data_IF_968106539205
#
_entry.id   IF_968106539205
#
_cell.length_a   1.000
_cell.length_b   1.000
_cell.length_c   1.000
_cell.angle_alpha   90.00
_cell.angle_beta   90.00
_cell.angle_gamma   90.00
#
_symmetry.space_group_name_H-M   'P 1'
#
loop_
_entity.id
_entity.type
_entity.pdbx_description
1 polymer ?
#
# COMPACT_ATOMS: atom_id res chain seq x y z
N UNK A 1 16.32 -35.20 -33.48
CA UNK A 1 16.77 -34.05 -33.08
C UNK A 1 15.80 -32.90 -33.48
N UNK A 2 15.95 -32.03 -32.00
CA UNK A 2 15.10 -31.00 -31.91
C UNK A 2 15.76 -29.64 -32.35
N UNK A 3 15.62 -28.95 -33.03
CA UNK A 3 16.37 -27.39 -33.08
C UNK A 3 16.07 -26.99 -31.93
N UNK A 4 17.66 -26.64 -31.69
CA UNK A 4 18.20 -25.82 -30.78
C UNK A 4 17.34 -24.32 -31.30
N UNK A 5 17.04 -23.33 -29.96
CA UNK A 5 16.48 -21.93 -30.30
C UNK A 5 17.56 -20.80 -29.63
N UNK A 6 18.71 -20.13 -30.89
CA UNK A 6 19.55 -19.72 -30.92
C UNK A 6 19.17 -18.48 -29.81
N UNK A 7 20.04 -17.90 -28.16
CA UNK A 7 19.26 -16.60 -28.01
C UNK A 7 20.49 -15.62 -28.50
N UNK A 8 20.14 -14.94 -29.46
CA UNK A 8 20.20 -13.86 -30.49
C UNK A 8 20.69 -12.41 -29.82
N UNK A 9 21.08 -11.35 -30.39
CA UNK A 9 21.84 -10.16 -29.84
C UNK A 9 20.31 -9.43 -30.35
N UNK A 10 19.63 -9.84 -30.81
CA UNK A 10 18.80 -8.85 -31.80
C UNK A 10 17.16 -9.34 -30.33
N UNK A 11 17.44 -10.57 -30.34
CA UNK A 11 16.10 -11.31 -28.78
C UNK A 11 16.59 -10.37 -27.80
N UNK A 12 18.03 -9.91 -27.66
CA UNK A 12 18.59 -9.45 -25.88
C UNK A 12 18.21 -8.04 -26.56
N UNK A 13 18.80 -7.55 -27.58
CA UNK A 13 18.32 -6.10 -27.03
C UNK A 13 16.63 -5.83 -27.53
N UNK A 14 15.98 -6.53 -27.94
CA UNK A 14 14.33 -6.11 -27.89
C UNK A 14 13.99 -6.64 -26.47
N UNK A 15 14.29 -7.28 -25.88
CA UNK A 15 14.36 -7.64 -23.64
C UNK A 15 14.64 -6.41 -23.57
N UNK A 16 15.70 -5.56 -23.66
CA UNK A 16 16.27 -4.81 -22.65
C UNK A 16 14.71 -3.42 -23.23
N UNK A 17 15.15 -3.52 -24.76
CA UNK A 17 13.84 -2.23 -25.18
C UNK A 17 12.16 -2.29 -24.32
N UNK A 18 11.72 -3.27 -23.96
CA UNK A 18 10.62 -3.96 -23.54
C UNK A 18 10.74 -3.39 -21.81
N UNK A 19 11.89 -3.86 -21.30
CA UNK A 19 12.47 -3.62 -19.67
C UNK A 19 12.29 -1.76 -19.78
N UNK A 20 13.12 -1.47 -21.04
CA UNK A 20 13.20 0.33 -20.80
C UNK A 20 11.66 1.15 -20.78
N UNK A 21 11.22 0.13 -21.66
CA UNK A 21 9.65 0.68 -21.91
C UNK A 21 8.70 0.57 -20.75
N UNK A 22 8.95 -0.22 -19.78
CA UNK A 22 8.14 -0.68 -18.52
C UNK A 22 7.62 -1.58 -18.27
N UNK A 23 8.10 -2.52 -19.87
CA UNK A 23 6.65 -3.64 -19.50
C UNK A 23 6.85 -4.67 -18.34
N UNK A 24 6.64 -5.19 -17.93
CA UNK A 24 6.73 -6.59 -16.59
C UNK A 24 7.39 -8.03 -17.61
N UNK A 25 8.42 -8.19 -16.24
CA UNK A 25 9.10 -8.90 -17.51
C UNK A 25 8.11 -10.64 -17.75
N UNK A 26 7.25 -10.73 -17.23
CA UNK A 26 5.95 -11.72 -17.10
C UNK A 26 5.49 -11.65 -18.43
N UNK A 27 4.99 -10.36 -18.80
CA UNK A 27 4.31 -9.53 -20.01
C UNK A 27 5.73 -10.03 -21.39
N UNK A 28 6.55 -10.04 -21.30
CA UNK A 28 7.73 -10.43 -22.10
C UNK A 28 8.03 -11.72 -21.92
N UNK A 29 7.84 -12.34 -20.95
CA UNK A 29 7.87 -13.99 -21.00
C UNK A 29 7.07 -14.71 -22.47
N UNK A 30 5.39 -13.92 -21.56
CA UNK A 30 4.24 -14.37 -22.39
C UNK A 30 4.23 -14.13 -23.90
N UNK A 31 4.82 -12.93 -24.45
CA UNK A 31 5.19 -12.66 -25.88
C UNK A 31 6.29 -13.68 -26.60
N UNK A 32 7.03 -14.11 -25.98
CA UNK A 32 7.84 -15.20 -26.42
C UNK A 32 7.47 -16.29 -26.48
N UNK A 33 6.63 -16.79 -25.65
CA UNK A 33 6.20 -18.26 -25.15
C UNK A 33 4.77 -18.31 -26.31
N UNK A 34 4.72 -17.18 -26.64
CA UNK A 34 3.32 -17.05 -27.79
C UNK A 34 4.02 -16.82 -29.32
N UNK A 35 4.98 -16.47 -29.46
CA UNK A 35 6.21 -16.27 -30.73
C UNK A 35 6.53 -18.05 -30.99
N UNK A 36 6.22 -18.69 -30.07
CA UNK A 36 7.36 -20.29 -30.18
C UNK A 36 8.43 -20.21 -29.32
N UNK A 37 8.64 -19.45 -28.37
CA UNK A 37 9.75 -19.39 -27.53
C UNK A 37 9.66 -20.83 -26.45
N UNK A 38 10.18 -21.62 -26.13
CA UNK A 38 10.28 -22.53 -25.26
C UNK A 38 11.01 -22.14 -24.11
N UNK A 39 9.97 -22.33 -23.01
CA UNK A 39 10.05 -21.23 -21.65
C UNK A 39 11.39 -21.37 -20.72
N UNK A 40 12.00 -22.23 -20.85
CA UNK A 40 13.52 -21.78 -20.13
C UNK A 40 14.34 -21.56 -21.25
N UNK A 41 13.93 -21.23 -22.54
CA UNK A 41 14.86 -20.72 -22.91
C UNK A 41 14.62 -19.28 -23.40
N UNK A 42 13.47 -18.27 -23.17
CA UNK A 42 12.72 -17.36 -22.91
C UNK A 42 13.47 -17.32 -21.15
N UNK A 43 13.14 -17.29 -20.48
CA UNK A 43 13.78 -16.91 -19.11
C UNK A 43 15.35 -16.55 -19.14
N UNK A 44 15.94 -17.76 -19.91
CA UNK A 44 17.67 -17.63 -19.73
C UNK A 44 17.65 -16.57 -20.89
N UNK A 45 16.81 -16.44 -21.58
CA UNK A 45 17.70 -15.04 -22.82
C UNK A 45 17.08 -13.66 -21.90
N UNK A 46 15.80 -13.54 -20.96
CA UNK A 46 15.80 -12.47 -20.15
C UNK A 46 17.05 -12.16 -19.49
N UNK A 47 17.58 -13.06 -18.54
CA UNK A 47 18.34 -13.34 -17.62
C UNK A 47 19.41 -12.53 -18.35
N UNK A 48 20.10 -13.38 -19.33
CA UNK A 48 21.06 -13.39 -20.03
C UNK A 48 21.07 -11.70 -20.67
N UNK A 49 19.83 -11.16 -21.00
CA UNK A 49 19.76 -9.61 -21.70
C UNK A 49 19.69 -8.39 -20.69
N UNK A 50 18.77 -8.64 -19.30
CA UNK A 50 19.08 -7.80 -18.40
C UNK A 50 20.25 -7.58 -17.67
N UNK A 51 21.17 -9.02 -16.89
CA UNK A 51 22.20 -9.17 -16.74
C UNK A 51 23.87 -8.10 -17.14
N UNK A 52 23.64 -8.40 -18.78
CA UNK A 52 24.08 -7.82 -19.72
C UNK A 52 24.13 -6.55 -20.00
N UNK A 53 23.01 -6.04 -19.93
CA UNK A 53 22.24 -4.68 -19.66
C UNK A 53 22.88 -3.89 -18.55
N UNK A 54 22.52 -4.39 -17.30
CA UNK A 54 23.11 -4.01 -15.73
C UNK A 54 24.62 -3.77 -15.69
N UNK A 55 25.13 -4.89 -16.19
CA UNK A 55 26.63 -4.49 -16.57
C UNK A 55 27.44 -3.84 -17.25
N UNK A 56 26.38 -3.19 -18.30
CA UNK A 56 27.20 -2.07 -19.06
C UNK A 56 26.46 -0.88 -19.27
N UNK A 57 25.66 -0.79 -17.78
CA UNK A 57 25.41 0.71 -17.09
C UNK A 57 25.41 0.33 -15.86
N UNK A 58 27.25 1.38 -16.01
CA UNK A 58 27.98 1.68 -14.60
C UNK A 58 26.68 2.85 -14.18
N UNK A 59 27.14 2.98 -12.64
CA UNK A 59 26.32 3.60 -11.70
C UNK A 59 25.52 4.51 -12.08
N UNK A 60 23.96 4.45 -12.29
CA UNK A 60 23.30 5.73 -12.84
C UNK A 60 23.15 6.38 -11.77
N UNK A 61 23.36 7.92 -12.05
CA UNK A 61 22.94 8.78 -11.73
C UNK A 61 21.10 9.86 -11.64
N UNK A 62 20.70 10.23 -10.75
CA UNK A 62 18.70 10.31 -11.03
C UNK A 62 18.62 11.46 -12.14
N UNK A 63 17.18 11.43 -11.95
CA UNK A 63 16.30 12.45 -13.29
C UNK A 63 14.80 11.09 -13.41
N UNK A 64 13.49 11.32 -13.39
CA UNK A 64 13.08 12.51 -13.75
C UNK A 64 12.32 12.09 -15.11
N UNK A 65 10.88 11.74 -14.46
CA UNK A 65 9.98 11.66 -15.76
C UNK A 65 9.12 12.68 -16.43
N UNK A 66 9.28 12.72 -17.40
CA UNK A 66 8.43 13.40 -18.63
C UNK A 66 7.34 12.60 -19.33
N UNK A 67 6.62 13.14 -19.56
CA UNK A 67 5.55 12.72 -20.20
C UNK A 67 5.89 12.31 -21.28
N UNK A 68 5.21 11.56 -22.73
CA UNK A 68 5.36 11.18 -24.07
C UNK A 68 4.21 11.60 -24.81
N UNK A 69 4.34 12.14 -25.62
CA UNK A 69 3.35 12.59 -26.90
C UNK A 69 3.72 11.57 -28.31
N UNK A 70 2.81 11.01 -28.81
CA UNK A 70 3.61 10.15 -29.82
C UNK A 70 3.73 10.51 -31.42
N UNK A 71 3.75 12.10 -31.29
CA UNK A 71 4.03 12.61 -32.72
C UNK A 71 5.28 13.64 -32.90
N UNK A 72 6.60 13.74 -31.84
CA UNK A 72 7.44 14.90 -31.98
C UNK A 72 8.83 14.03 -32.32
N UNK A 73 9.31 14.55 -33.56
CA UNK A 73 10.67 14.53 -33.17
C UNK A 73 11.56 15.82 -32.65
N UNK A 74 12.84 15.24 -32.33
CA UNK A 74 13.47 15.91 -31.63
C UNK A 74 14.57 17.25 -31.59
N UNK A 75 14.06 18.18 -30.44
CA UNK A 75 15.19 19.71 -31.22
C UNK A 75 16.23 19.63 -30.48
N UNK A 76 16.90 20.32 -30.49
CA UNK A 76 18.36 20.52 -30.72
C UNK A 76 18.64 21.59 -29.38
N UNK A 77 20.12 21.02 -28.35
CA UNK A 77 20.13 21.87 -26.98
C UNK A 77 20.57 23.46 -27.30
N UNK A 78 19.82 24.40 -27.44
CA UNK A 78 20.22 25.78 -27.40
C UNK A 78 19.06 26.37 -26.91
N UNK A 79 17.95 25.95 -26.01
CA UNK A 79 16.82 26.62 -25.55
C UNK A 79 16.71 26.49 -24.02
N UNK A 80 16.98 25.93 -23.63
CA UNK A 80 17.25 26.35 -21.80
C UNK A 80 17.52 28.02 -21.54
N UNK A 81 16.93 28.92 -20.62
CA UNK A 81 17.21 29.61 -20.15
C UNK A 81 15.47 30.53 -19.50
N UNK A 82 15.12 30.58 -18.21
CA UNK A 82 15.00 31.98 -17.79
C UNK A 82 13.34 32.37 -17.02
N UNK A 83 13.28 32.21 -15.56
CA UNK A 83 12.92 32.70 -14.85
C UNK A 83 12.29 32.09 -13.76
N UNK A 84 12.65 33.10 -12.71
CA UNK A 84 12.61 32.67 -11.27
C UNK A 84 10.92 33.26 -10.36
N UNK A 85 10.64 33.08 -9.37
CA UNK A 85 9.27 32.92 -9.38
C UNK A 85 9.10 34.79 -8.42
N UNK A 86 7.88 34.49 -8.38
CA UNK A 86 7.26 36.17 -7.65
C UNK A 86 5.93 35.78 -6.46
N UNK A 87 6.36 35.06 -5.15
CA UNK A 87 5.30 35.39 -3.71
C UNK A 87 4.12 37.15 -4.03
N UNK A 88 3.10 36.28 -3.39
CA UNK A 88 2.42 37.37 -3.52
C UNK A 88 0.78 36.64 -2.42
N UNK A 89 0.86 37.65 -1.61
CA UNK A 89 0.61 37.71 -0.31
C UNK A 89 -0.99 36.74 0.32
N UNK A 90 -0.96 35.96 1.45
CA UNK A 90 -2.27 35.11 1.99
C UNK A 90 -3.19 36.03 2.49
N UNK A 91 -4.12 35.79 1.91
CA UNK A 91 -5.62 36.12 2.30
C UNK A 91 -6.33 35.24 3.34
N UNK A 92 -6.47 35.03 4.70
CA UNK A 92 -7.27 33.86 5.44
C UNK A 92 -9.43 34.21 5.57
N UNK A 93 -10.01 33.20 5.11
CA UNK A 93 -11.29 33.30 5.60
C UNK A 93 -11.78 32.38 4.78
N UNK A 94 -13.42 31.54 5.59
CA UNK A 94 -13.46 31.27 7.06
C UNK A 94 -14.10 29.74 7.20
N UNK A 95 -13.95 29.22 8.19
CA UNK A 95 -14.81 27.87 8.55
C UNK A 95 -15.88 27.10 7.62
N UNK A 96 -15.55 26.20 7.16
CA UNK A 96 -17.12 25.53 6.50
C UNK A 96 -16.70 25.26 5.01
N UNK A 97 -16.41 24.48 4.52
CA UNK A 97 -16.26 23.77 3.03
C UNK A 97 -15.97 22.12 2.92
N UNK A 98 -17.01 21.28 2.80
CA UNK A 98 -16.79 20.17 1.89
C UNK A 98 -16.40 20.35 0.91
N UNK A 99 -14.83 19.84 1.22
CA UNK A 99 -13.66 19.64 0.69
C UNK A 99 -13.90 18.60 -0.33
N UNK A 100 -13.76 19.31 -1.74
CA UNK A 100 -13.67 18.58 -2.78
C UNK A 100 -12.30 16.92 -3.02
N UNK A 101 -12.86 16.06 -3.12
CA UNK A 101 -11.74 14.28 -2.92
C UNK A 101 -10.17 15.09 -2.70
N UNK A 102 -9.66 15.11 -1.40
CA UNK A 102 -8.30 15.14 -1.11
C UNK A 102 -8.01 13.30 -0.85
N UNK A 103 -7.00 13.11 -0.76
CA UNK A 103 -6.45 11.72 -0.02
C UNK A 103 -6.35 11.80 1.65
N UNK A 104 -7.02 10.86 2.32
CA UNK A 104 -6.41 10.85 3.83
C UNK A 104 -4.88 11.16 4.08
N UNK A 105 -4.88 11.94 5.02
CA UNK A 105 -3.62 11.77 5.27
C UNK A 105 -2.92 12.82 6.32
N UNK A 106 -1.92 12.42 6.97
CA UNK A 106 -1.30 13.73 8.22
C UNK A 106 -1.08 14.93 7.00
N UNK A 107 -0.71 16.44 8.45
CA UNK A 107 -0.35 17.61 7.52
C UNK A 107 1.23 17.02 8.30
N UNK A 108 2.09 16.64 7.12
CA UNK A 108 3.60 16.73 6.93
C UNK A 108 4.29 18.13 6.67
N UNK A 109 3.65 19.17 5.96
CA UNK A 109 3.75 19.77 5.34
C UNK A 109 4.91 20.74 6.50
N UNK A 110 4.40 20.66 7.80
CA UNK A 110 5.19 21.88 8.50
C UNK A 110 6.25 20.93 9.01
N UNK A 111 7.34 19.91 8.60
CA UNK A 111 8.37 18.90 8.82
C UNK A 111 8.21 18.82 10.47
N UNK A 112 7.02 19.25 11.17
CA UNK A 112 7.14 18.34 12.46
C UNK A 112 7.18 16.81 12.60
N UNK A 113 7.96 16.66 13.44
CA UNK A 113 8.59 15.16 13.86
C UNK A 113 6.93 14.74 14.98
N UNK A 114 6.05 15.89 15.13
CA UNK A 114 5.40 15.35 15.95
C UNK A 114 4.01 16.04 15.82
N UNK A 115 2.83 15.20 15.43
CA UNK A 115 1.56 15.98 15.36
C UNK A 115 0.32 15.67 16.52
N UNK A 116 -0.20 16.28 16.42
CA UNK A 116 -1.75 16.20 17.54
C UNK A 116 -3.09 15.71 16.46
N UNK A 117 -3.00 14.45 17.59
CA UNK A 117 -4.15 13.53 16.90
C UNK A 117 -5.63 13.56 18.04
N UNK A 118 -5.89 14.90 18.07
CA UNK A 118 -6.58 15.17 18.62
C UNK A 118 -6.57 15.03 20.28
N UNK A 119 -6.82 13.80 20.93
CA UNK A 119 -6.32 13.77 22.01
C UNK A 119 -5.24 13.28 22.64
N UNK A 120 -4.32 12.99 21.64
CA UNK A 120 -3.30 12.09 21.55
C UNK A 120 -1.97 13.32 20.98
N UNK A 121 -0.33 13.11 21.22
CA UNK A 121 0.52 13.87 20.84
C UNK A 121 1.45 12.59 20.13
N UNK A 122 1.27 12.04 18.77
CA UNK A 122 1.90 11.40 18.07
C UNK A 122 3.30 11.37 17.11
N UNK A 123 3.86 10.97 17.21
CA UNK A 123 5.24 11.10 16.75
C UNK A 123 5.78 10.43 15.37
N UNK A 124 5.85 11.17 14.48
CA UNK A 124 5.96 10.48 13.06
C UNK A 124 7.32 10.15 12.99
N UNK A 125 8.01 8.66 12.81
CA UNK A 125 8.75 7.79 12.73
C UNK A 125 9.55 7.74 11.55
N UNK A 126 8.72 7.89 10.37
CA UNK A 126 9.12 7.19 9.33
C UNK A 126 8.05 8.15 8.28
N UNK A 127 8.57 8.42 6.92
CA UNK A 127 8.13 8.44 6.16
C UNK A 127 8.50 7.93 4.55
N UNK A 128 7.42 7.54 3.56
CA UNK A 128 7.93 6.75 2.63
C UNK A 128 6.51 7.57 1.62
N UNK A 129 7.39 7.92 0.74
CA UNK A 129 6.84 8.54 -0.76
C UNK A 129 6.37 7.55 -1.57
N UNK A 130 6.55 6.41 -1.69
CA UNK A 130 6.32 5.27 -2.41
C UNK A 130 7.18 3.68 -1.33
N UNK A 131 5.60 2.88 -1.23
CA UNK A 131 4.30 3.75 -1.12
C UNK A 131 4.30 4.71 -0.19
N UNK A 132 2.95 5.80 -0.75
CA UNK A 132 2.91 7.03 0.65
C UNK A 132 2.51 6.40 1.43
N UNK A 133 3.67 6.32 2.30
CA UNK A 133 3.48 5.23 3.67
C UNK A 133 3.84 6.43 5.01
N UNK A 134 3.38 6.57 6.36
CA UNK A 134 3.75 6.83 7.66
C UNK A 134 3.81 6.08 8.37
N UNK A 135 5.14 6.09 9.20
CA UNK A 135 4.72 5.50 10.52
C UNK A 135 4.44 6.42 11.61
N UNK A 136 3.78 5.89 12.65
CA UNK A 136 3.80 7.01 14.12
C UNK A 136 4.02 6.42 15.13
N UNK A 137 4.79 7.04 15.74
CA UNK A 137 4.65 6.46 17.21
C UNK A 137 3.59 7.27 18.05
N UNK A 138 3.55 6.38 19.14
CA UNK A 138 2.77 6.66 20.26
C UNK A 138 1.32 7.05 19.58
N UNK A 139 0.81 6.19 19.10
CA UNK A 139 -0.51 6.30 18.15
C UNK A 139 -1.78 6.14 19.23
N UNK A 140 -1.08 4.40 20.40
CA UNK A 140 -2.00 4.34 20.86
C UNK A 140 -1.45 3.74 22.15
N UNK A 141 -2.26 4.45 23.49
CA UNK A 141 -1.61 4.08 24.47
C UNK A 141 -1.39 2.21 24.51
N UNK A 142 -0.25 2.03 25.95
CA UNK A 142 -0.33 0.71 26.05
C UNK A 142 -2.03 -0.09 27.08
N UNK A 143 -2.52 0.87 27.30
CA UNK A 143 -4.07 0.52 28.50
C UNK A 143 -5.05 0.77 27.10
N UNK A 144 -4.95 1.47 26.00
CA UNK A 144 -5.77 1.10 24.75
C UNK A 144 -5.55 0.00 23.94
N UNK A 145 -4.59 -0.32 23.91
CA UNK A 145 -3.86 -1.78 23.08
C UNK A 145 -4.48 -2.80 23.90
N UNK A 146 -4.15 -2.64 25.45
CA UNK A 146 -4.84 -4.37 26.30
C UNK A 146 -6.37 -3.95 26.16
N UNK A 147 -7.18 -2.87 26.28
CA UNK A 147 -8.86 -3.12 26.23
C UNK A 147 -9.15 -3.73 25.18
N UNK A 148 -8.55 -2.83 23.77
CA UNK A 148 -9.01 -3.74 22.22
C UNK A 148 -8.81 -5.06 22.61
N UNK A 149 -7.71 -6.04 22.96
CA UNK A 149 -7.77 -7.01 23.16
C UNK A 149 -8.35 -7.84 23.69
N UNK A 150 -8.27 -7.48 24.90
CA UNK A 150 -9.37 -7.84 25.49
C UNK A 150 -10.68 -7.72 25.29
N UNK A 151 -11.88 -7.06 24.39
CA UNK A 151 -12.75 -7.14 23.97
C UNK A 151 -13.43 -7.66 23.03
N UNK A 152 -11.78 -7.70 22.39
CA UNK A 152 -11.95 -8.63 20.84
C UNK A 152 -11.78 -10.33 20.97
N UNK A 153 -11.22 -10.65 22.33
CA UNK A 153 -10.57 -12.27 22.59
C UNK A 153 -11.71 -13.19 22.60
N UNK A 154 -12.82 -12.82 23.13
CA UNK A 154 -14.20 -13.54 23.37
C UNK A 154 -14.99 -13.63 21.88
N UNK A 155 -14.52 -12.30 21.28
CA UNK A 155 -15.39 -12.43 19.80
C UNK A 155 -14.73 -13.27 18.34
N UNK A 156 -13.50 -13.43 18.28
CA UNK A 156 -12.59 -14.32 17.82
C UNK A 156 -12.87 -14.58 16.73
N UNK A 157 -13.12 -15.27 15.45
CA UNK A 157 -13.67 -16.13 14.72
C UNK A 157 -12.18 -16.61 13.85
N UNK A 158 -12.51 -17.40 12.79
CA UNK A 158 -11.39 -17.49 11.83
C UNK A 158 -11.38 -16.78 10.72
N UNK A 159 -10.59 -15.66 10.60
CA UNK A 159 -10.43 -15.01 9.79
C UNK A 159 -11.03 -15.18 8.16
N UNK A 160 -12.14 -14.37 7.41
CA UNK A 160 -12.36 -14.70 6.40
C UNK A 160 -11.96 -13.34 5.29
N UNK A 161 -11.72 -13.44 3.90
CA UNK A 161 -11.52 -12.51 3.00
C UNK A 161 -12.45 -12.39 1.69
N UNK A 162 -12.36 -11.13 1.45
CA UNK A 162 -13.45 -11.01 0.72
C UNK A 162 -13.33 -11.60 -0.98
N UNK A 163 -14.31 -12.13 -0.93
CA UNK A 163 -14.43 -13.08 -2.47
C UNK A 163 -14.79 -12.39 -3.96
N UNK A 164 -13.48 -12.46 -4.60
CA UNK A 164 -13.65 -10.90 -5.40
C UNK A 164 -14.46 -11.24 -6.43
N UNK A 165 -15.00 -12.73 -6.93
CA UNK A 165 -15.96 -12.88 -7.84
C UNK A 165 -17.35 -12.65 -7.36
N UNK A 166 -17.58 -12.83 -6.07
CA UNK A 166 -18.84 -12.61 -5.56
C UNK A 166 -19.46 -11.39 -5.03
N UNK A 167 -18.58 -10.63 -4.67
CA UNK A 167 -18.27 -9.95 -3.52
C UNK A 167 -18.25 -10.64 -1.62
N UNK A 168 -18.56 -12.02 -1.62
CA UNK A 168 -18.87 -12.32 -0.42
C UNK A 168 -18.01 -12.89 0.31
N UNK A 169 -18.01 -13.37 1.30
CA UNK A 169 -16.81 -13.45 2.27
C UNK A 169 -16.41 -15.15 2.58
N UNK A 170 -15.08 -15.49 2.27
CA UNK A 170 -15.31 -16.98 2.39
C UNK A 170 -13.38 -16.98 3.57
N UNK A 171 -13.48 -18.03 4.23
CA UNK A 171 -12.66 -18.64 4.85
C UNK A 171 -11.20 -19.13 3.72
N UNK A 172 -10.44 -18.45 3.13
CA UNK A 172 -9.10 -18.13 2.46
C UNK A 172 -7.71 -18.72 3.11
N UNK A 173 -7.56 -19.99 2.62
CA UNK A 173 -6.10 -20.14 2.78
C UNK A 173 -4.61 -19.10 3.09
N UNK A 174 -5.48 -17.94 2.21
CA UNK A 174 -4.25 -16.74 2.00
C UNK A 174 -4.42 -16.31 3.27
N UNK A 175 -4.97 -16.35 4.57
CA UNK A 175 -5.01 -15.56 5.40
C UNK A 175 -5.34 -16.40 6.76
N UNK A 176 -4.12 -16.57 7.25
CA UNK A 176 -4.75 -17.47 8.46
C UNK A 176 -4.34 -16.99 10.10
N UNK A 177 -4.81 -15.93 10.09
CA UNK A 177 -5.30 -15.07 11.21
C UNK A 177 -6.62 -15.51 11.80
N UNK A 178 -7.00 -15.09 13.17
CA UNK A 178 -8.00 -15.01 13.72
C UNK A 178 -8.99 -13.76 13.55
N UNK A 179 -9.82 -13.38 13.25
CA UNK A 179 -10.20 -12.03 13.18
C UNK A 179 -11.59 -11.51 13.80
N UNK A 180 -12.05 -9.96 14.01
CA UNK A 180 -13.46 -9.97 14.48
C UNK A 180 -13.73 -8.58 14.03
N UNK A 181 -14.89 -8.05 14.13
CA UNK A 181 -15.24 -6.35 13.49
C UNK A 181 -15.88 -5.67 14.94
N UNK A 182 -15.54 -4.96 15.08
CA UNK A 182 -15.96 -3.52 15.89
C UNK A 182 -17.28 -2.86 14.95
N UNK A 183 -18.19 -2.67 15.34
CA UNK A 183 -19.54 -1.57 13.98
C UNK A 183 -18.79 -0.48 14.93
N UNK A 184 -18.83 0.76 14.02
CA UNK A 184 -18.37 1.89 14.11
C UNK A 184 -18.86 2.48 15.17
N UNK A 185 -17.64 2.92 15.88
CA UNK A 185 -18.61 4.23 17.60
C UNK A 185 -18.65 2.92 18.37
N UNK A 186 -18.87 1.73 18.02
CA UNK A 186 -19.88 0.31 18.92
C UNK A 186 -18.96 0.68 20.49
N UNK A 187 -18.56 1.19 21.00
CA UNK A 187 -18.78 1.73 22.20
C UNK A 187 -16.97 2.93 22.30
N UNK A 188 -17.31 3.39 23.62
CA UNK A 188 -16.43 4.78 23.96
C UNK A 188 -14.57 4.88 23.27
N UNK A 189 -14.27 3.68 23.70
CA UNK A 189 -13.03 3.54 22.98
C UNK A 189 -12.91 3.56 21.36
N UNK A 190 -13.98 2.71 20.44
CA UNK A 190 -13.47 2.90 19.41
C UNK A 190 -13.82 4.37 19.12
N UNK A 191 -14.88 4.54 19.33
CA UNK A 191 -15.33 6.25 19.57
C UNK A 191 -14.41 6.79 19.54
N UNK A 192 -13.64 7.28 20.21
CA UNK A 192 -12.05 7.66 20.64
C UNK A 192 -10.97 7.64 19.47
N UNK A 193 -10.85 6.38 19.55
CA UNK A 193 -9.42 6.11 18.63
C UNK A 193 -10.12 6.59 17.37
N UNK A 194 -11.38 5.81 16.83
CA UNK A 194 -11.76 6.65 15.38
C UNK A 194 -11.99 8.20 15.30
N UNK A 195 -12.40 9.03 16.15
CA UNK A 195 -12.06 10.21 16.15
C UNK A 195 -10.66 10.97 16.06
N UNK A 196 -9.11 10.27 16.97
CA UNK A 196 -7.98 10.40 16.40
C UNK A 196 -7.43 9.75 15.18
N UNK A 197 -7.86 8.90 14.73
CA UNK A 197 -7.70 8.56 13.12
C UNK A 197 -7.94 9.78 12.46
N UNK A 198 -9.43 10.03 12.32
CA UNK A 198 -10.20 10.80 11.26
C UNK A 198 -9.61 12.23 11.60
N UNK A 199 -8.78 13.12 12.88
CA UNK A 199 -7.94 13.93 13.42
C UNK A 199 -6.90 13.89 12.39
N UNK A 200 -5.86 12.64 12.86
CA UNK A 200 -4.75 12.61 12.30
C UNK A 200 -4.99 12.49 10.78
N UNK A 201 -5.46 12.24 10.18
CA UNK A 201 -5.27 11.98 8.57
C UNK A 201 -6.23 12.87 8.06
N UNK A 202 -7.17 13.61 8.76
CA UNK A 202 -7.86 15.10 8.23
C UNK A 202 -8.86 14.22 6.99
N UNK A 203 -9.58 12.84 7.41
CA UNK A 203 -10.43 12.13 6.98
C UNK A 203 -11.91 12.26 7.71
N UNK A 204 -12.98 11.80 7.11
CA UNK A 204 -14.31 11.74 7.96
C UNK A 204 -14.15 10.50 8.44
N UNK A 205 -14.78 10.74 9.69
CA UNK A 205 -15.25 9.09 10.34
C UNK A 205 -16.29 8.48 9.64
N UNK A 206 -17.00 9.10 9.10
CA UNK A 206 -17.91 8.01 8.71
C UNK A 206 -17.38 7.68 7.08
N UNK A 207 -16.17 8.08 6.32
CA UNK A 207 -16.02 7.11 5.66
C UNK A 207 -14.79 6.18 6.21
N UNK A 208 -15.22 5.61 7.44
CA UNK A 208 -14.17 4.77 8.22
C UNK A 208 -15.08 3.57 7.93
N UNK A 209 -14.61 2.50 7.80
CA UNK A 209 -15.32 1.32 8.05
C UNK A 209 -15.14 0.94 9.66
N UNK A 210 -15.42 -0.16 10.32
CA UNK A 210 -15.58 -0.33 11.60
C UNK A 210 -13.57 -0.80 11.90
N UNK A 211 -13.63 -0.92 12.87
CA UNK A 211 -12.03 -1.77 13.40
C UNK A 211 -12.17 -3.19 13.29
N UNK A 212 -11.30 -3.48 12.50
CA UNK A 212 -11.01 -5.05 12.54
C UNK A 212 -9.95 -5.32 13.65
N UNK A 213 -9.85 -6.09 14.02
CA UNK A 213 -9.25 -7.03 14.80
C UNK A 213 -8.39 -7.69 14.64
N UNK A 214 -7.04 -8.24 14.73
CA UNK A 214 -6.76 -9.68 14.04
C UNK A 214 -5.21 -9.89 15.25
N UNK A 215 -5.95 -11.57 15.30
CA UNK A 215 -4.97 -12.29 15.91
C UNK A 215 -4.30 -13.28 14.88
N UNK A 216 -2.91 -13.03 15.01
CA UNK A 216 -1.33 -14.48 14.36
C UNK A 216 -1.05 -14.77 15.79
N UNK A 217 -0.98 -16.67 15.64
CA UNK A 217 -0.23 -17.24 16.07
C UNK A 217 1.00 -17.67 15.61
N UNK A 218 1.75 -18.45 16.13
CA UNK A 218 3.39 -18.52 15.64
C UNK A 218 2.66 -19.77 14.19
N UNK A 219 3.47 -18.99 13.16
CA UNK A 219 3.06 -19.67 11.75
C UNK A 219 2.30 -18.65 11.01
N UNK A 220 1.12 -18.24 11.49
CA UNK A 220 0.30 -17.44 10.88
C UNK A 220 0.96 -16.29 10.28
N UNK A 221 0.25 -15.97 8.93
CA UNK A 221 0.82 -14.52 8.07
C UNK A 221 -0.18 -14.44 7.47
N UNK A 222 0.06 -13.60 6.78
CA UNK A 222 -0.97 -13.03 5.96
C UNK A 222 -0.29 -13.08 4.33
N UNK A 223 -0.67 -13.36 2.81
CA UNK A 223 -0.21 -13.39 1.82
C UNK A 223 -0.39 -11.89 1.38
N UNK A 224 0.67 -11.59 0.43
CA UNK A 224 0.65 -10.03 -0.39
C UNK A 224 -0.62 -10.17 -0.73
N UNK A 225 -1.13 -8.62 -0.60
CA UNK A 225 -2.71 -8.39 -1.35
C UNK A 225 -2.66 -7.27 -1.15
N UNK A 226 -3.91 -6.73 -1.89
CA UNK A 226 -4.29 -4.91 -2.21
C UNK A 226 -5.50 -5.09 -1.63
N UNK A 227 -5.34 -3.96 -0.59
CA UNK A 227 -6.24 -3.45 0.68
C UNK A 227 -7.88 -2.41 -0.49
N UNK A 228 -7.27 -2.42 -1.66
CA UNK A 228 -8.37 -1.94 -2.29
C UNK A 228 -8.70 -2.48 -3.54
N UNK A 229 -10.21 -2.82 -3.52
CA UNK A 229 -11.02 -3.64 -4.86
C UNK A 229 -10.65 -3.56 -6.14
N UNK A 230 -10.24 -4.57 -6.97
CA UNK A 230 -10.36 -4.36 -8.75
C UNK A 230 -11.37 -3.80 -8.85
N UNK A 231 -11.44 -3.17 -9.72
CA UNK A 231 -12.85 -2.77 -10.29
C UNK A 231 -13.60 -3.39 -11.30
N UNK A 232 -12.25 -4.12 -11.96
CA UNK A 232 -12.55 -4.84 -13.36
C UNK A 232 -13.29 -6.13 -12.56
N UNK A 233 -13.18 -6.43 -11.57
CA UNK A 233 -13.81 -8.13 -10.53
C UNK A 233 -15.16 -7.59 -11.03
N UNK A 234 -16.10 -9.00 -10.80
CA UNK A 234 -17.50 -9.23 -10.72
C UNK A 234 -17.99 -8.87 -9.74
N UNK A 235 -17.60 -9.02 -8.61
CA UNK A 235 -17.97 -8.52 -7.51
C UNK A 235 -17.85 -7.37 -7.33
N UNK A 236 -17.20 -6.47 -7.72
CA UNK A 236 -16.78 -5.08 -7.68
C UNK A 236 -17.93 -4.01 -7.16
N UNK A 237 -19.12 -4.22 -7.72
CA UNK A 237 -20.41 -2.99 -7.89
C UNK A 237 -20.46 -3.26 -6.79
N UNK A 238 -20.74 -4.68 -5.81
CA UNK A 238 -21.60 -5.18 -4.47
C UNK A 238 -21.09 -4.32 -3.57
N UNK A 239 -19.86 -4.45 -3.74
CA UNK A 239 -18.50 -3.98 -2.44
C UNK A 239 -18.23 -2.17 -2.43
N UNK A 240 -18.33 -1.70 -3.96
CA UNK A 240 -17.98 -0.89 -3.84
C UNK A 240 -19.43 0.11 -3.78
N UNK A 241 -20.37 -0.21 -3.82
CA UNK A 241 -22.09 0.91 -3.18
C UNK A 241 -21.45 1.05 -2.15
N UNK A 242 -21.09 0.53 -1.08
CA UNK A 242 -20.66 0.47 0.36
C UNK A 242 -19.66 1.54 0.61
N UNK A 243 -19.76 2.76 -0.07
CA UNK A 243 -18.98 3.91 0.64
C UNK A 243 -17.97 4.08 -0.79
N UNK A 244 -17.65 3.55 -1.61
CA UNK A 244 -17.11 3.65 -3.15
C UNK A 244 -15.78 2.55 -2.50
N UNK A 245 -14.51 2.75 -2.97
CA UNK A 245 -13.00 2.37 -3.16
C UNK A 245 -12.25 2.53 -1.77
N UNK A 246 -11.71 1.13 -1.32
CA UNK A 246 -10.82 2.17 0.23
C UNK A 246 -9.69 3.25 -0.27
N UNK A 247 -9.27 4.11 0.05
CA UNK A 247 -7.94 5.07 -0.11
C UNK A 247 -6.96 5.32 0.82
N UNK A 248 -7.31 4.24 2.12
CA UNK A 248 -6.04 4.02 2.62
C UNK A 248 -6.37 3.33 3.87
N UNK A 249 -5.18 2.52 4.52
CA UNK A 249 -4.95 1.86 5.98
C UNK A 249 -4.39 2.19 6.62
N UNK A 250 -4.98 2.24 7.69
CA UNK A 250 -4.00 2.04 9.40
C UNK A 250 -4.12 1.48 9.95
N UNK A 251 -2.86 0.18 10.00
CA UNK A 251 -2.32 -0.89 10.82
C UNK A 251 -2.25 -0.54 12.19
N UNK A 252 -2.65 -0.85 12.94
CA UNK A 252 -2.54 -0.21 14.62
C UNK A 252 -1.97 -1.30 14.95
N UNK A 253 -0.38 -1.51 16.14
CA UNK A 253 0.09 -2.45 16.68
C UNK A 253 -0.33 -2.87 17.76
N UNK A 254 -1.45 -3.52 18.80
CA UNK A 254 -1.83 -3.48 19.83
C UNK A 254 -0.79 -4.67 20.56
N UNK A 255 -0.03 -5.33 20.33
CA UNK A 255 1.38 -5.39 20.99
C UNK A 255 2.40 -5.89 19.56
N UNK A 256 3.68 -6.49 20.83
CA UNK A 256 4.93 -6.56 20.22
C UNK A 256 5.16 -8.27 20.43
N UNK A 257 4.89 -9.09 19.01
CA UNK A 257 5.44 -10.06 19.57
C UNK A 257 7.02 -10.58 19.47
N UNK A 258 7.39 -11.17 19.92
CA UNK A 258 8.65 -11.87 20.44
C UNK A 258 9.85 -11.41 19.23
N UNK A 259 9.37 -12.18 17.60
CA UNK A 259 10.13 -12.38 16.51
C UNK A 259 8.77 -12.35 15.72
N UNK A 260 9.47 -11.66 14.08
CA UNK A 260 8.98 -12.04 13.05
C UNK A 260 7.52 -10.99 13.25
N UNK A 261 6.73 -11.32 12.49
CA UNK A 261 5.45 -10.47 12.16
C UNK A 261 5.49 -8.94 12.05
N UNK A 262 6.24 -8.66 11.01
CA UNK A 262 6.24 -7.75 10.08
C UNK A 262 5.36 -7.16 9.15
N UNK A 263 5.01 -6.15 8.90
CA UNK A 263 4.32 -5.86 8.19
C UNK A 263 5.42 -5.31 6.54
N UNK A 264 5.08 -6.10 5.98
CA UNK A 264 5.97 -6.04 4.36
C UNK A 264 5.59 -5.50 3.19
N UNK A 265 5.98 -4.59 2.55
CA UNK A 265 6.21 -4.06 0.88
C UNK A 265 6.86 -4.76 0.27
N UNK A 266 6.83 -5.37 -0.59
CA UNK A 266 7.92 -6.16 -1.30
C UNK A 266 8.67 -5.58 -2.43
N UNK A 267 8.15 -4.58 -3.07
CA UNK A 267 7.84 -4.23 -4.70
C UNK A 267 8.88 -2.80 -3.81
N UNK A 268 8.39 -2.30 -2.60
CA UNK A 268 8.82 -1.11 -2.18
C UNK A 268 10.47 -1.50 -1.43
N UNK A 269 10.39 -2.56 -1.02
CA UNK A 269 11.52 -3.56 0.06
C UNK A 269 11.42 -2.32 1.08
N UNK A 270 10.37 -2.48 1.54
CA UNK A 270 10.06 -1.87 2.75
C UNK A 270 9.58 -2.50 3.97
N UNK A 271 9.71 -2.57 4.83
CA UNK A 271 9.43 -3.56 6.53
C UNK A 271 9.29 -2.50 7.20
N UNK A 272 8.62 -3.01 8.24
CA UNK A 272 7.77 -2.62 9.48
C UNK A 272 7.91 -3.60 10.56
N UNK A 273 8.58 -2.92 11.35
CA UNK A 273 8.17 -4.39 12.69
C UNK A 273 7.02 -3.44 14.02
N UNK A 274 6.32 -4.51 14.32
CA UNK A 274 5.22 -4.39 15.09
C UNK A 274 5.50 -4.34 16.43
N UNK A 275 5.49 -3.00 16.44
CA UNK A 275 5.77 -2.48 17.80
C UNK A 275 4.31 -1.83 18.61
N UNK A 276 3.75 -2.43 19.87
CA UNK A 276 3.25 -2.00 20.41
C UNK A 276 3.05 -0.32 20.40
N UNK A 277 1.65 0.18 20.50
CA UNK A 277 0.83 1.71 20.24
C UNK A 277 1.44 2.24 19.01
N UNK A 278 2.15 1.81 17.82
CA UNK A 278 2.37 2.31 16.92
C UNK A 278 1.85 1.56 15.91
N UNK A 279 1.46 2.89 14.78
CA UNK A 279 0.28 2.82 13.55
C UNK A 279 1.24 2.39 12.54
N UNK A 280 1.03 2.34 11.36
CA UNK A 280 1.28 2.48 10.16
C UNK A 280 0.22 2.47 9.38
N UNK A 281 0.20 4.14 8.66
CA UNK A 281 -0.50 4.06 7.46
C UNK A 281 0.15 4.44 6.14
N UNK A 282 -0.66 3.84 5.15
CA UNK A 282 -0.30 3.91 4.02
C UNK A 282 -1.75 4.06 2.97
N UNK A 283 -1.33 5.07 2.16
CA UNK A 283 -2.82 5.29 1.24
C UNK A 283 -1.89 5.07 -0.63
N UNK A 284 -3.10 5.09 -1.12
CA UNK A 284 -3.37 4.37 -2.35
C UNK A 284 -4.58 5.39 -3.09
N UNK A 285 -3.70 5.96 -4.26
CA UNK A 285 -4.88 7.04 -4.94
C UNK A 285 -5.41 6.79 -5.85
N UNK A 286 -5.42 5.92 -5.90
CA UNK A 286 -6.47 4.77 -6.70
C UNK A 286 -5.65 3.45 -6.57
N UNK A 287 -6.88 2.04 -7.36
CA UNK A 287 -6.73 0.93 -8.03
C UNK A 287 -5.37 0.95 -8.55
N UNK A 288 -4.39 1.13 -8.44
CA UNK A 288 -3.15 1.19 -9.08
C UNK A 288 -1.77 0.51 -8.42
N UNK A 289 -1.25 -0.67 -9.54
CA UNK A 289 -0.29 -1.52 -8.93
C UNK A 289 1.30 -0.10 -8.63
N UNK A 290 1.10 1.10 -9.50
CA UNK A 290 2.23 1.99 -9.31
C UNK A 290 2.35 2.20 -7.79
N UNK A 291 1.09 2.18 -6.92
CA UNK A 291 1.03 2.63 -5.98
C UNK A 291 2.04 1.59 -4.78
N UNK A 292 2.37 0.58 -5.00
CA UNK A 292 3.86 -0.20 -4.39
C UNK A 292 2.99 -0.13 -3.13
N UNK A 293 1.51 -0.40 -3.11
CA UNK A 293 0.66 -0.47 -1.88
C UNK A 293 0.74 -1.94 -1.50
N UNK A 294 0.90 -2.97 -2.40
CA UNK A 294 0.98 -4.42 -2.18
C UNK A 294 1.91 -4.78 -1.08
N UNK A 295 0.92 -5.52 -0.06
CA UNK A 295 1.79 -5.70 1.42
C UNK A 295 0.97 -6.94 1.99
N UNK A 296 2.22 -7.93 3.04
CA UNK A 296 1.52 -8.69 3.74
C UNK A 296 2.16 -8.59 5.09
N UNK A 297 1.68 -9.81 5.65
CA UNK A 297 1.96 -9.89 7.32
C UNK A 297 2.73 -11.08 7.30
N UNK A 298 4.34 -10.56 7.41
CA UNK A 298 5.61 -11.73 7.81
C UNK A 298 4.78 -12.67 8.49
N UNK A 299 5.36 -13.78 8.48
CA UNK A 299 5.17 -14.94 9.75
C UNK A 299 4.98 -14.81 10.87
N UNK A 300 4.33 -14.87 11.93
CA UNK A 300 5.07 -14.80 13.22
C UNK A 300 6.07 -15.72 13.63
N UNK A 301 7.21 -15.71 14.18
CA UNK A 301 8.08 -16.50 14.48
C UNK A 301 7.81 -17.16 15.84
N UNK A 302 7.82 -16.10 16.56
CA UNK A 302 7.88 -16.30 18.37
C UNK A 302 6.98 -15.73 19.15
N UNK A 303 6.23 -15.56 20.19
CA UNK A 303 4.84 -14.91 20.35
C UNK A 303 3.81 -14.93 19.68
N UNK A 304 2.84 -13.51 19.46
CA UNK A 304 1.26 -13.55 19.09
C UNK A 304 1.50 -12.11 18.77
N UNK A 305 0.62 -12.10 17.62
CA UNK A 305 0.88 -10.53 17.16
C UNK A 305 -0.54 -10.65 17.01
N UNK A 306 -0.69 -8.65 17.75
CA UNK A 306 -2.23 -8.23 17.75
C UNK A 306 -2.15 -7.11 17.08
N UNK A 307 -3.11 -7.08 16.03
CA UNK A 307 -3.48 -5.75 15.51
C UNK A 307 -4.35 -5.25 15.27
N UNK A 308 -5.24 -3.98 15.56
CA UNK A 308 -6.45 -3.23 14.70
C UNK A 308 -6.16 -2.91 13.04
N UNK A 309 -7.18 -2.88 12.49
CA UNK A 309 -7.26 -1.97 10.97
C UNK A 309 -8.21 -0.94 10.74
N UNK A 310 -8.32 -0.06 10.57
CA UNK A 310 -9.03 0.83 9.95
C UNK A 310 -8.59 1.16 8.30
N UNK A 311 -9.72 0.76 7.75
CA UNK A 311 -10.10 0.72 6.17
C UNK A 311 -10.62 2.20 5.69
N UNK A 312 -10.24 3.15 5.58
CA UNK A 312 -10.34 4.50 5.01
C UNK A 312 -11.61 4.53 3.66
N UNK A 313 -12.77 4.73 3.22
CA UNK A 313 -13.53 4.46 2.16
C UNK A 313 -13.65 6.02 1.36
N UNK A 314 -13.91 6.08 -0.17
CA UNK A 314 -13.51 7.54 -0.34
C UNK A 314 -14.93 8.41 -0.33
N UNK A 315 -16.39 7.55 0.29
CA UNK A 315 -17.63 7.77 0.51
C UNK A 315 -17.71 7.61 1.90
N UNK A 316 -18.96 7.99 2.34
CA UNK A 316 -19.93 7.58 3.50
C UNK A 316 -20.05 5.79 3.36
N UNK A 317 -19.31 5.15 4.55
CA UNK A 317 -19.62 4.31 4.53
C UNK A 317 -21.14 4.15 5.45
N UNK A 318 -21.67 2.67 4.85
CA UNK A 318 -22.84 2.11 5.28
C UNK A 318 -22.98 0.80 5.13
#
# INVERSE_FOLDING_TARGET
MQAEQPITQELKRWIVAQAQAGCRPEDVLEAMKSSGWRDEVAIRAMEEALQSHLQSQGPLPGSGMAAFDPRTTAPSPAQAAGLTPREGPARAAPAGLLAAAGQPGPDLASGRSTLIAGDREVTVLMQSQRPRAVLFGNFLSSGECEALVAMARGRLARSETVVNETGGSEVNSARTSDGMFFNRGENELCARIEKRIADLLRWPIQNGEGLQVLRYLPGARYLAHQDYFDPEQPGAGTILARGGQRVGTLVMYLNTPLRGGATTFPDAGLEVSPVRGNALFFAYDRPDPACLALHSGAPVEEGEKWVATKWLRQGVFS
#
